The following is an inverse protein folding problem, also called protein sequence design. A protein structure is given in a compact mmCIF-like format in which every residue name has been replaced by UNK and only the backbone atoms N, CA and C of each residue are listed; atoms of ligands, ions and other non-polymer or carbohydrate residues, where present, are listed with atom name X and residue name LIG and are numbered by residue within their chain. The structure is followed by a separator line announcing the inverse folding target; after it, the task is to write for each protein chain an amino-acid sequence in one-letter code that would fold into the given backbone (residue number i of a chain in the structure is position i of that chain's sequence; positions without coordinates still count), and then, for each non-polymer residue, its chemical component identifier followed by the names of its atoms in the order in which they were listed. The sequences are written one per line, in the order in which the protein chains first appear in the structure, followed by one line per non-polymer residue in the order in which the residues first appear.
data_IF_910960006195
#
_entry.id   IF_910960006195
#
_cell.length_a   1.000
_cell.length_b   1.000
_cell.length_c   1.000
_cell.angle_alpha   90.00
_cell.angle_beta   90.00
_cell.angle_gamma   90.00
#
_symmetry.space_group_name_H-M   'P 1'
#
loop_
_entity.id
_entity.type
_entity.pdbx_description
1 polymer ?
#
# COMPACT_ATOMS: atom_id res chain seq x y z
N UNK A 1 2.40 -18.37 -9.46
CA UNK A 1 3.51 -17.51 -9.85
C UNK A 1 2.97 -16.37 -9.28
N UNK A 2 3.72 -15.44 -8.58
CA UNK A 2 3.23 -14.29 -7.92
C UNK A 2 4.15 -12.57 -7.48
N UNK A 3 3.61 -11.85 -7.56
CA UNK A 3 4.46 -10.64 -7.41
C UNK A 3 5.60 -10.80 -6.12
N UNK A 4 6.89 -10.98 -6.29
CA UNK A 4 7.86 -10.68 -5.10
C UNK A 4 7.97 -9.43 -3.76
N UNK A 5 8.24 -8.43 -4.58
CA UNK A 5 7.80 -6.99 -4.20
C UNK A 5 7.31 -6.01 -5.44
N UNK A 6 7.01 -4.78 -4.62
CA UNK A 6 7.17 -3.68 -5.24
C UNK A 6 7.47 -2.48 -4.74
N UNK A 7 7.78 -1.39 -5.34
CA UNK A 7 8.65 -0.49 -4.76
C UNK A 7 8.18 1.06 -4.87
N UNK A 8 8.39 1.88 -3.62
CA UNK A 8 7.82 3.24 -3.43
C UNK A 8 9.17 4.29 -3.26
N UNK A 9 9.60 4.72 -4.38
CA UNK A 9 10.41 5.66 -4.39
C UNK A 9 9.84 6.67 -3.44
N UNK A 10 10.60 7.47 -2.18
CA UNK A 10 10.46 8.85 -1.67
C UNK A 10 11.10 9.26 -0.95
N UNK A 11 10.78 10.73 -1.32
CA UNK A 11 12.08 11.47 -0.35
C UNK A 11 12.17 11.50 1.01
N UNK A 12 10.76 10.69 2.00
CA UNK A 12 10.81 10.60 3.27
C UNK A 12 10.41 9.17 3.63
N UNK A 13 11.74 8.18 3.65
CA UNK A 13 11.27 6.54 3.40
C UNK A 13 10.31 6.33 5.08
N UNK A 14 11.51 7.57 6.50
CA UNK A 14 10.17 7.00 7.24
C UNK A 14 9.27 7.09 7.47
N UNK A 15 8.46 8.47 7.11
CA UNK A 15 7.46 8.74 7.37
C UNK A 15 6.30 7.90 6.33
N UNK A 16 6.71 7.60 4.85
CA UNK A 16 6.26 6.65 4.34
C UNK A 16 6.11 5.00 4.96
N UNK A 17 7.17 4.64 5.35
CA UNK A 17 7.27 3.28 5.78
C UNK A 17 6.29 3.51 7.29
N UNK A 18 6.06 4.04 8.49
CA UNK A 18 5.31 4.32 9.36
C UNK A 18 4.04 4.43 8.90
N UNK A 19 3.49 5.51 8.02
CA UNK A 19 1.94 5.41 7.68
C UNK A 19 1.31 3.95 7.34
N UNK A 20 2.66 3.38 6.39
CA UNK A 20 2.20 2.34 6.14
C UNK A 20 1.72 0.98 7.06
N UNK A 21 2.84 1.42 8.25
CA UNK A 21 2.43 0.27 9.22
C UNK A 21 1.70 0.69 10.49
N UNK A 22 1.04 2.09 10.58
CA UNK A 22 0.37 2.26 11.54
C UNK A 22 -1.23 2.16 10.65
N UNK A 23 -1.35 2.09 9.90
CA UNK A 23 -2.71 1.82 9.13
C UNK A 23 -2.88 0.23 8.49
N UNK A 24 -2.11 -0.19 7.63
CA UNK A 24 -2.16 -1.49 7.01
C UNK A 24 -1.80 -2.50 7.75
N UNK A 25 -0.80 -2.02 8.75
CA UNK A 25 -0.05 -3.30 9.90
C UNK A 25 1.15 -3.83 9.14
N UNK A 26 2.03 -3.38 8.46
CA UNK A 26 2.57 -4.08 7.86
C UNK A 26 3.90 -4.11 8.84
N UNK A 27 4.44 -5.04 8.96
CA UNK A 27 6.06 -5.08 10.14
C UNK A 27 7.00 -5.41 8.99
N UNK A 28 8.17 -4.61 9.58
CA UNK A 28 9.27 -4.10 8.76
C UNK A 28 10.08 -5.85 8.88
N UNK A 29 10.88 -5.85 7.61
CA UNK A 29 11.54 -6.95 7.44
C UNK A 29 13.05 -6.89 7.42
N UNK A 30 14.09 -7.77 7.99
CA UNK A 30 15.30 -6.94 8.05
C UNK A 30 15.83 -6.77 6.46
N UNK A 31 17.12 -5.96 6.37
CA UNK A 31 17.51 -5.69 5.01
C UNK A 31 18.88 -5.99 4.69
N UNK A 32 19.20 -6.36 3.47
CA UNK A 32 20.52 -6.89 3.69
C UNK A 32 21.69 -5.74 3.59
N UNK A 33 22.40 -5.92 4.12
CA UNK A 33 24.11 -4.87 4.52
C UNK A 33 24.44 -4.34 2.76
N UNK A 34 23.80 -4.74 1.86
CA UNK A 34 24.35 -3.98 0.38
C UNK A 34 23.77 -3.13 0.00
N UNK A 35 22.03 -2.64 0.61
CA UNK A 35 21.22 -1.86 0.20
C UNK A 35 21.74 -0.42 0.69
N UNK A 36 21.08 0.34 -0.41
CA UNK A 36 21.45 1.85 0.04
C UNK A 36 21.08 2.08 1.41
N UNK A 37 21.23 2.90 2.30
CA UNK A 37 21.02 3.80 3.11
C UNK A 37 19.42 3.96 3.08
N UNK A 38 18.81 4.41 3.97
CA UNK A 38 17.67 5.27 4.02
C UNK A 38 16.84 3.95 3.12
N UNK A 39 16.54 2.81 3.25
CA UNK A 39 16.05 1.88 2.70
C UNK A 39 15.61 0.96 4.08
N UNK A 40 13.87 1.10 3.99
CA UNK A 40 12.66 -0.07 4.52
C UNK A 40 11.99 -1.38 3.86
N UNK A 41 12.08 -2.56 4.24
CA UNK A 41 11.60 -3.18 3.51
C UNK A 41 10.34 -3.88 4.38
N UNK A 42 9.07 -3.48 4.03
CA UNK A 42 7.80 -3.91 4.55
C UNK A 42 7.37 -5.50 4.24
N UNK A 43 6.59 -5.96 4.91
CA UNK A 43 6.19 -7.51 5.15
C UNK A 43 4.75 -7.22 4.26
N UNK A 44 4.48 -7.38 3.47
CA UNK A 44 2.95 -6.99 3.00
C UNK A 44 1.87 -8.30 2.99
N UNK A 45 2.34 -9.11 3.88
CA UNK A 45 1.88 -10.62 3.60
C UNK A 45 2.13 -11.71 2.76
N UNK A 46 2.32 -12.85 2.48
CA UNK A 46 1.76 -13.67 1.46
C UNK A 46 3.43 -14.03 0.80
N UNK A 47 4.63 -13.87 1.49
CA UNK A 47 5.90 -13.57 0.72
C UNK A 47 6.44 -12.24 -0.15
N UNK A 48 5.53 -11.65 0.01
CA UNK A 48 5.82 -9.86 -0.80
C UNK A 48 6.18 -9.25 0.03
N UNK A 49 6.67 -7.83 -0.38
CA UNK A 49 7.64 -7.17 0.01
C UNK A 49 7.08 -5.71 -0.68
N UNK A 50 6.92 -4.51 0.39
CA UNK A 50 6.86 -3.49 -0.13
C UNK A 50 8.34 -2.83 0.02
N UNK A 51 9.00 -2.41 -0.62
CA UNK A 51 10.33 -1.68 -0.83
C UNK A 51 10.42 -0.26 -0.40
N UNK A 52 10.66 -0.18 0.20
CA UNK A 52 10.64 2.30 0.59
C UNK A 52 12.03 2.40 0.82
N UNK A 53 12.55 3.16 -0.89
CA UNK A 53 14.00 4.14 -0.59
C UNK A 53 13.84 4.74 -0.86
N UNK A 54 15.05 5.87 -0.26
CA UNK A 54 15.22 7.00 -0.73
C UNK A 54 15.65 7.56 -2.27
N UNK A 55 14.89 8.62 -2.90
CA UNK A 55 15.57 8.88 -3.94
C UNK A 55 15.07 10.56 -4.16
N UNK A 56 16.19 11.00 -4.04
CA UNK A 56 16.28 12.69 -4.65
C UNK A 56 15.41 13.14 -5.89
N UNK A 57 14.36 14.03 -5.30
CA UNK A 57 13.71 15.02 -6.28
C UNK A 57 12.89 14.59 -6.73
N UNK A 58 12.26 12.90 -5.97
CA UNK A 58 10.99 11.94 -6.61
C UNK A 58 9.84 12.40 -6.16
N UNK A 59 9.13 13.12 -7.34
CA UNK A 59 7.29 12.53 -6.79
C UNK A 59 6.39 11.83 -7.85
N UNK A 60 5.38 11.44 -7.33
CA UNK A 60 4.52 10.68 -7.95
C UNK A 60 3.83 11.52 -9.22
N UNK A 61 3.19 10.51 -9.89
CA UNK A 61 2.95 10.31 -11.00
C UNK A 61 1.49 11.62 -10.85
N UNK A 62 1.26 12.31 -11.98
CA UNK A 62 -0.33 12.96 -11.84
C UNK A 62 -1.25 11.89 -12.23
N UNK A 63 -1.15 11.03 -12.57
CA UNK A 63 -2.63 9.96 -12.86
C UNK A 63 -2.20 8.99 -11.62
N UNK A 64 -1.63 9.14 -10.34
CA UNK A 64 -2.39 8.43 -9.53
C UNK A 64 -3.50 8.95 -9.13
N UNK A 65 -4.30 7.62 -9.75
CA UNK A 65 -6.23 7.23 -9.49
C UNK A 65 -6.47 5.92 -10.07
N UNK A 66 -7.86 5.98 -9.70
CA UNK A 66 -8.26 4.70 -10.01
C UNK A 66 -8.65 3.94 -11.55
N UNK A 67 -8.26 5.10 -12.34
CA UNK A 67 -7.84 4.69 -13.96
C UNK A 67 -7.14 5.60 -14.42
N UNK A 68 -6.11 5.15 -13.74
CA UNK A 68 -4.29 5.87 -13.81
C UNK A 68 -3.17 4.52 -13.52
N UNK A 69 -2.72 5.17 -12.91
CA UNK A 69 -1.52 4.36 -11.68
C UNK A 69 -1.79 4.21 -10.27
N UNK A 70 -2.18 2.47 -9.80
CA UNK A 70 -2.26 2.50 -8.30
C UNK A 70 -1.60 0.92 -8.21
N UNK A 71 -1.47 0.79 -7.24
CA UNK A 71 -1.23 -0.25 -6.54
C UNK A 71 -2.77 -0.91 -5.74
N UNK A 72 -3.53 -2.47 -5.57
CA UNK A 72 -4.23 -3.47 -5.52
C UNK A 72 -3.71 -3.98 -4.16
N UNK A 73 -4.05 -3.82 -3.17
CA UNK A 73 -4.00 -4.70 -2.17
C UNK A 73 -4.93 -5.11 -1.70
N UNK A 74 -5.26 -6.34 -1.23
CA UNK A 74 -5.95 -7.40 -0.17
C UNK A 74 -6.01 -6.66 1.16
N UNK A 75 -7.39 -6.86 2.00
CA UNK A 75 -7.73 -6.77 3.13
C UNK A 75 -8.56 -7.15 3.88
N UNK A 76 -8.84 -7.74 5.08
CA UNK A 76 -10.07 -8.46 5.54
C UNK A 76 -10.48 -7.23 5.67
N UNK A 77 -12.35 -7.73 5.02
CA UNK A 77 -13.44 -6.75 4.64
C UNK A 77 -13.72 -6.17 6.11
N UNK A 78 -13.35 -7.35 7.21
CA UNK A 78 -14.58 -6.99 8.51
C UNK A 78 -13.78 -5.84 9.12
N UNK A 79 -12.27 -5.31 8.76
CA UNK A 79 -11.69 -4.64 8.76
C UNK A 79 -11.80 -3.10 8.61
N UNK A 80 -12.28 -3.04 7.45
CA UNK A 80 -12.43 -1.94 6.41
C UNK A 80 -13.05 -0.60 7.28
N UNK A 81 -13.76 -0.87 8.25
CA UNK A 81 -14.12 0.47 8.81
C UNK A 81 -12.99 1.34 10.07
N UNK A 82 -12.24 0.19 10.54
CA UNK A 82 -11.52 0.57 11.38
C UNK A 82 -10.17 1.07 10.70
N UNK A 83 -10.02 0.26 9.63
CA UNK A 83 -8.83 0.53 8.68
C UNK A 83 -9.55 2.48 7.67
N UNK A 84 -10.31 2.47 7.48
CA UNK A 84 -10.60 3.80 7.38
C UNK A 84 -10.66 4.86 8.24
N UNK A 85 -10.87 4.61 9.47
CA UNK A 85 -10.36 5.39 10.59
C UNK A 85 -8.68 5.47 11.01
N UNK A 86 -8.55 4.57 10.61
CA UNK A 86 -6.80 4.60 10.88
C UNK A 86 -5.90 5.46 9.89
N UNK A 87 -6.52 5.76 8.25
CA UNK A 87 -6.38 6.29 7.60
C UNK A 87 -6.53 7.51 7.59
N UNK A 88 -7.80 7.63 7.52
CA UNK A 88 -7.85 9.26 7.86
C UNK A 88 -6.81 9.83 9.41
N UNK A 89 -6.96 8.96 10.55
CA UNK A 89 -6.00 9.67 11.40
C UNK A 89 -4.61 9.85 11.16
N UNK A 90 -3.91 8.95 10.44
CA UNK A 90 -2.82 9.12 9.64
C UNK A 90 -3.11 10.21 8.42
N UNK A 91 -3.78 10.88 8.12
CA UNK A 91 -3.71 11.89 6.70
C UNK A 91 -4.29 11.13 5.65
N UNK A 92 -4.04 10.36 5.60
CA UNK A 92 -4.94 9.85 4.17
C UNK A 92 -5.92 10.63 3.49
N UNK A 93 -6.36 10.79 2.34
CA UNK A 93 -7.51 10.84 1.65
C UNK A 93 -8.30 9.55 0.99
N UNK A 94 -9.58 9.36 1.92
CA UNK A 94 -10.46 8.09 1.12
C UNK A 94 -11.08 8.47 -0.27
N UNK A 95 -10.84 7.66 -1.13
CA UNK A 95 -11.52 7.78 -2.64
C UNK A 95 -12.18 6.89 -2.79
N UNK A 96 -13.71 6.95 -3.27
CA UNK A 96 -14.55 6.00 -3.81
C UNK A 96 -14.43 5.46 -5.24
N UNK A 97 -14.75 4.56 -5.43
CA UNK A 97 -14.51 4.18 -6.31
C UNK A 97 -15.61 4.24 -7.25
N UNK A 98 -15.25 4.34 -8.67
CA UNK A 98 -16.54 5.10 -9.75
C UNK A 98 -16.64 3.62 -10.41
N UNK A 99 -16.29 2.22 -10.55
CA UNK A 99 -16.46 0.82 -11.04
C UNK A 99 -16.95 0.68 -10.01
N UNK A 100 -18.14 0.22 -10.38
CA UNK A 100 -18.57 -0.80 -9.51
C UNK A 100 -18.36 -1.90 -9.44
N UNK A 101 -18.19 -3.14 -8.60
CA UNK A 101 -17.73 -4.22 -8.41
C UNK A 101 -18.40 -5.43 -7.42
N UNK A 102 -18.33 -6.55 -7.53
CA UNK A 102 -18.91 -7.21 -6.90
C UNK A 102 -18.59 -7.30 -5.54
N UNK A 103 -17.27 -7.23 -5.08
CA UNK A 103 -16.90 -7.53 -3.95
C UNK A 103 -16.21 -5.86 -3.17
N UNK A 104 -16.23 -5.35 -2.46
CA UNK A 104 -16.25 -4.62 -1.36
C UNK A 104 -14.98 -4.10 -1.61
N UNK A 105 -14.17 -2.63 -1.74
CA UNK A 105 -13.21 -2.14 -2.05
C UNK A 105 -13.55 -0.45 -2.41
N UNK A 106 -12.10 0.32 -1.72
CA UNK A 106 -12.15 1.53 -1.49
C UNK A 106 -10.65 2.17 -2.01
N UNK A 107 -10.48 3.19 -2.43
CA UNK A 107 -8.90 4.01 -2.73
C UNK A 107 -8.58 4.80 -1.83
N UNK A 108 -7.30 4.75 -1.42
CA UNK A 108 -6.80 5.98 -0.45
C UNK A 108 -5.52 6.83 -1.41
N UNK A 109 -5.30 8.02 -0.73
CA UNK A 109 -4.05 8.27 -1.36
C UNK A 109 -3.04 8.83 0.03
N UNK A 110 -2.41 7.93 -0.03
CA UNK A 110 -1.31 8.34 1.36
C UNK A 110 -0.84 10.27 1.37
N UNK A 111 -0.80 10.32 2.68
CA UNK A 111 -0.20 11.48 2.50
C UNK A 111 1.08 12.26 2.40
N UNK A 112 1.93 11.12 2.06
CA UNK A 112 3.89 12.02 2.12
C UNK A 112 3.61 11.92 0.59
N UNK A 113 3.55 11.02 -0.12
CA UNK A 113 4.02 11.13 -1.28
C UNK A 113 3.03 11.71 -2.28
N UNK A 114 1.80 10.89 -1.99
CA UNK A 114 0.39 11.05 -2.88
C UNK A 114 0.09 9.71 -3.73
N UNK A 115 1.02 8.63 -3.53
CA UNK A 115 0.60 7.02 -3.99
C UNK A 115 -0.79 6.46 -3.35
N UNK A 116 -1.34 6.32 -4.85
CA UNK A 116 -2.80 6.31 -4.64
C UNK A 116 -2.58 4.23 -4.24
N UNK A 117 -3.66 3.63 -3.58
CA UNK A 117 -3.84 2.31 -3.30
C UNK A 117 -5.29 1.86 -3.37
N UNK A 118 -5.42 0.62 -3.81
CA UNK A 118 -6.87 -0.11 -3.42
C UNK A 118 -6.65 -1.15 -2.62
N UNK A 119 -8.01 -0.82 -2.02
CA UNK A 119 -8.03 -2.14 -1.04
C UNK A 119 -8.79 -2.99 -0.74
N UNK A 120 -8.85 -4.08 -1.32
CA UNK A 120 -9.87 -4.91 -1.84
C UNK A 120 -10.10 -6.29 -0.84
N UNK A 121 -11.72 -6.53 -0.55
CA UNK A 121 -11.58 -7.53 0.32
C UNK A 121 -11.05 -8.85 -0.27
N UNK A 122 -10.62 -9.67 0.50
CA UNK A 122 -9.92 -10.54 0.49
C UNK A 122 -11.06 -12.12 0.08
N UNK A 123 -12.27 -11.85 1.24
CA UNK A 123 -13.24 -13.00 1.58
C UNK A 123 -13.45 -13.41 0.34
N UNK A 124 -14.32 -12.65 -0.86
CA UNK A 124 -15.05 -13.38 -1.46
C UNK A 124 -13.96 -14.26 -2.80
N UNK A 125 -12.62 -13.94 -2.65
CA UNK A 125 -11.68 -14.57 -3.32
C UNK A 125 -11.77 -15.79 -4.04
N UNK A 126 -12.27 -16.71 -4.71
CA UNK A 126 -12.17 -18.25 -4.85
C UNK A 126 -10.25 -18.44 -4.62
N UNK A 127 -10.31 -20.06 -3.89
CA UNK A 127 -9.34 -20.76 -3.51
C UNK A 127 -8.57 -20.60 -4.13
N UNK A 128 -7.89 -20.65 -5.31
CA UNK A 128 -6.88 -20.97 -6.25
C UNK A 128 -6.18 -19.35 -6.52
N UNK A 129 -7.11 -18.21 -6.11
CA UNK A 129 -6.34 -17.15 -6.15
C UNK A 129 -4.87 -16.98 -4.46
N UNK A 130 -5.01 -18.16 -3.73
CA UNK A 130 -4.36 -18.50 -2.56
C UNK A 130 -2.46 -18.49 -2.98
N UNK A 131 -3.00 -19.32 -4.26
CA UNK A 131 -1.38 -19.96 -4.26
C UNK A 131 -0.47 -18.85 -4.48
#
# INVERSE_FOLDING_TARGET
MSLAHLTLPTQHVEKTASFFEQTLGYARDPVPANVPDQTVWLNIGRGQQMHVFYVSGFAVSPFEREFGRHVAVYHPGADFAALKARLVQCGAELIEPLRPTPFDRFFFREPVNGYVFEVIDQAPLPSHFDQ
#
